data_IF_161878277470
#
_entry.id   IF_161878277470
#
_cell.length_a   1.000
_cell.length_b   1.000
_cell.length_c   1.000
_cell.angle_alpha   90.00
_cell.angle_beta   90.00
_cell.angle_gamma   90.00
#
_symmetry.space_group_name_H-M   'P 1'
#
loop_
_entity.id
_entity.type
_entity.pdbx_description
1 polymer ?
#
# COMPACT_ATOMS: atom_id res chain seq x y z
N UNK A 1 10.55 7.66 -15.06
CA UNK A 1 9.45 6.41 -14.09
C UNK A 1 9.23 7.24 -12.83
N UNK A 2 8.36 6.62 -11.95
CA UNK A 2 7.90 8.03 -10.91
C UNK A 2 7.12 7.24 -9.84
N UNK A 3 6.85 7.11 -9.36
CA UNK A 3 6.23 6.29 -8.09
C UNK A 3 5.10 7.28 -7.10
N UNK A 4 3.87 6.83 -7.20
CA UNK A 4 3.03 7.52 -6.32
C UNK A 4 2.18 6.91 -5.31
N UNK A 5 2.24 7.46 -4.49
CA UNK A 5 1.54 6.98 -2.94
C UNK A 5 0.49 7.71 -2.30
N UNK A 6 -0.65 6.94 -2.59
CA UNK A 6 -2.08 7.97 -2.04
C UNK A 6 -1.62 7.28 -0.14
N UNK A 7 -1.58 8.43 0.77
CA UNK A 7 -1.65 8.46 1.70
C UNK A 7 -2.64 9.24 2.71
N UNK A 8 -3.16 8.64 3.39
CA UNK A 8 -4.07 9.23 4.33
C UNK A 8 -3.66 8.95 6.00
N UNK A 9 -3.55 9.80 6.62
CA UNK A 9 -3.30 9.63 8.56
C UNK A 9 -4.27 9.59 9.30
N UNK A 10 -5.43 10.37 8.80
CA UNK A 10 -6.31 10.86 9.84
C UNK A 10 -7.55 9.52 9.39
N UNK A 11 -8.23 9.09 10.61
CA UNK A 11 -8.85 7.84 10.75
C UNK A 11 -8.39 6.49 9.95
N UNK A 12 -7.21 6.45 9.37
CA UNK A 12 -6.89 5.74 9.30
C UNK A 12 -6.84 3.93 9.44
N UNK A 13 -7.13 3.17 9.23
CA UNK A 13 -7.39 1.89 9.43
C UNK A 13 -7.96 1.37 10.46
N UNK A 14 -9.20 2.15 10.39
CA UNK A 14 -10.31 1.89 11.37
C UNK A 14 -10.53 0.15 11.91
N UNK A 15 -10.30 -0.12 11.31
CA UNK A 15 -10.75 -1.56 11.00
C UNK A 15 -9.64 -2.55 12.48
N UNK A 16 -8.31 -1.79 12.58
CA UNK A 16 -7.51 -2.01 13.49
C UNK A 16 -7.87 -1.47 14.99
N UNK A 17 -8.93 -0.73 15.16
CA UNK A 17 -9.56 0.20 16.30
C UNK A 17 -9.70 -0.82 17.51
N UNK A 18 -9.91 -2.31 17.26
CA UNK A 18 -9.83 -3.32 18.44
C UNK A 18 -8.70 -3.59 19.50
N UNK A 19 -7.60 -3.28 18.35
CA UNK A 19 -6.34 -4.10 18.95
C UNK A 19 -5.36 -2.65 19.12
N UNK A 20 -5.55 -1.71 18.61
CA UNK A 20 -4.52 -0.26 18.45
C UNK A 20 -5.58 1.25 18.55
N UNK A 21 -5.29 1.90 19.89
CA UNK A 21 -5.68 3.47 19.61
C UNK A 21 -5.70 4.24 18.52
N UNK A 22 -6.27 5.05 18.60
CA UNK A 22 -5.94 6.09 17.14
C UNK A 22 -4.34 6.24 16.91
N UNK A 23 -3.75 6.83 18.29
CA UNK A 23 -2.12 7.64 17.62
C UNK A 23 -1.92 6.14 17.51
N UNK A 24 -1.58 4.55 18.21
CA UNK A 24 -1.00 4.00 17.67
C UNK A 24 -1.34 3.36 16.29
N UNK A 25 -2.60 4.03 15.53
CA UNK A 25 -3.01 3.53 14.09
C UNK A 25 -1.66 4.39 13.43
N UNK A 26 -1.97 5.63 13.92
CA UNK A 26 -1.84 6.89 13.14
C UNK A 26 0.20 6.73 12.73
N UNK A 27 0.76 6.26 13.89
CA UNK A 27 1.95 5.66 13.77
C UNK A 27 2.37 4.58 12.99
N UNK A 28 1.74 3.85 13.08
CA UNK A 28 1.77 2.25 12.44
C UNK A 28 2.00 2.39 10.98
N UNK A 29 0.65 3.43 10.30
CA UNK A 29 0.47 3.89 9.38
C UNK A 29 1.89 4.52 9.14
N UNK A 30 2.27 5.50 9.29
CA UNK A 30 3.58 6.24 8.87
C UNK A 30 4.45 5.52 8.94
N UNK A 31 4.45 4.05 10.07
CA UNK A 31 5.93 3.23 9.77
C UNK A 31 5.90 2.12 8.59
N UNK A 32 4.93 2.09 7.95
CA UNK A 32 4.40 1.55 6.68
C UNK A 32 4.77 2.01 5.40
N UNK A 33 4.33 3.57 5.26
CA UNK A 33 5.04 4.51 4.70
C UNK A 33 6.10 4.29 4.68
N UNK A 34 7.19 4.75 5.13
CA UNK A 34 8.38 4.51 5.53
C UNK A 34 8.87 3.79 5.07
N UNK A 35 8.78 2.17 5.45
CA UNK A 35 8.93 1.21 4.59
C UNK A 35 8.65 0.75 3.10
N UNK A 36 7.24 1.13 2.64
CA UNK A 36 7.27 1.55 1.24
C UNK A 36 8.00 2.57 0.41
N UNK A 37 8.46 3.62 1.47
CA UNK A 37 9.11 4.71 0.78
C UNK A 37 10.56 3.74 0.70
N UNK A 38 10.88 3.07 1.27
CA UNK A 38 12.76 2.57 1.45
C UNK A 38 12.69 1.34 0.65
N UNK A 39 11.54 0.73 0.11
CA UNK A 39 11.73 -0.58 -0.63
C UNK A 39 12.06 0.17 -2.18
N UNK A 40 10.54 1.27 -2.52
CA UNK A 40 10.52 2.08 -3.25
C UNK A 40 12.83 2.25 -3.82
N UNK A 41 12.80 3.04 -3.08
CA UNK A 41 14.06 3.63 -3.41
C UNK A 41 15.28 2.42 -3.50
N UNK A 42 15.00 1.01 -2.65
CA UNK A 42 16.21 0.23 -3.01
C UNK A 42 15.74 -0.74 -4.39
N UNK A 43 14.61 -0.39 -4.98
CA UNK A 43 14.17 -0.45 -6.39
C UNK A 43 14.55 0.39 -7.56
N UNK A 44 15.23 1.23 -7.25
CA UNK A 44 15.76 2.37 -8.46
C UNK A 44 15.08 3.74 -8.36
N UNK A 45 13.83 3.53 -7.61
CA UNK A 45 13.02 4.71 -8.12
C UNK A 45 13.27 5.66 -6.95
N UNK A 46 13.47 7.03 -7.87
CA UNK A 46 13.64 8.43 -6.85
C UNK A 46 13.21 9.37 -7.14
N UNK A 47 12.13 9.24 -8.17
CA UNK A 47 10.87 10.34 -8.41
C UNK A 47 9.66 9.60 -7.30
N UNK A 48 9.60 9.93 -6.19
CA UNK A 48 8.28 9.88 -5.54
C UNK A 48 7.54 10.69 -5.12
N UNK A 49 6.26 10.53 -5.30
CA UNK A 49 5.15 11.38 -4.68
C UNK A 49 4.18 10.68 -4.08
N UNK A 50 4.08 11.91 -2.66
CA UNK A 50 2.84 11.29 -2.06
C UNK A 50 1.38 12.09 -1.98
N UNK A 51 0.89 11.55 -2.40
CA UNK A 51 -0.65 12.52 -2.54
C UNK A 51 -1.23 12.17 -1.19
N UNK A 52 -1.76 12.95 -0.30
CA UNK A 52 -1.97 13.32 1.25
C UNK A 52 -3.15 14.71 0.96
N UNK A 53 -4.48 14.61 2.09
CA UNK A 53 -5.08 15.20 2.57
C UNK A 53 -4.52 16.41 3.10
N UNK A 54 -3.68 16.37 3.68
CA UNK A 54 -2.96 17.54 4.79
C UNK A 54 -1.29 16.94 4.55
N UNK A 55 -0.38 17.76 3.80
CA UNK A 55 1.01 17.78 3.81
C UNK A 55 1.61 17.48 5.01
N UNK A 56 0.46 18.25 6.29
CA UNK A 56 1.69 18.10 7.51
C UNK A 56 1.65 16.83 8.24
N UNK A 57 0.23 16.25 7.90
CA UNK A 57 1.04 14.56 8.10
C UNK A 57 2.02 13.53 7.68
N UNK A 58 2.26 13.45 6.76
CA UNK A 58 3.45 13.76 6.28
C UNK A 58 5.01 14.08 6.56
N UNK A 59 5.51 13.22 7.43
CA UNK A 59 6.89 13.81 8.21
C UNK A 59 8.22 14.34 7.29
N UNK A 60 8.82 15.63 7.53
CA UNK A 60 9.43 15.96 6.96
C UNK A 60 11.01 14.54 6.37
N UNK A 61 11.03 13.92 7.19
CA UNK A 61 11.92 12.93 6.96
C UNK A 61 11.17 11.75 5.90
N UNK A 62 10.74 11.88 5.74
CA UNK A 62 10.18 11.25 4.61
C UNK A 62 10.80 11.57 2.98
N UNK A 63 11.70 11.44 2.80
CA UNK A 63 12.12 11.72 1.63
C UNK A 63 11.33 11.34 0.00
N UNK A 64 10.89 12.16 -0.37
CA UNK A 64 9.49 11.97 -1.15
C UNK A 64 8.47 13.23 -1.11
N UNK A 65 8.83 14.04 -2.81
CA UNK A 65 7.55 14.85 -2.67
C UNK A 65 6.13 15.14 -2.58
N UNK A 66 6.01 15.95 -1.67
CA UNK A 66 4.64 15.92 -1.16
C UNK A 66 3.75 16.58 -1.86
N UNK A 67 2.68 15.98 -2.63
CA UNK A 67 1.43 16.84 -3.19
C UNK A 67 0.11 16.76 -2.10
N UNK A 68 -0.30 17.71 -1.84
CA UNK A 68 -1.44 18.07 -1.15
C UNK A 68 -2.99 18.56 -2.19
N UNK A 69 -4.02 17.22 -1.68
CA UNK A 69 -5.16 17.00 -2.90
C UNK A 69 -5.83 16.67 -1.78
N UNK A 70 -7.19 16.93 -1.13
CA UNK A 70 -8.37 16.78 -0.15
C UNK A 70 -9.15 15.45 -1.19
N UNK A 71 -8.91 16.15 -2.00
CA UNK A 71 -10.67 15.02 -3.76
C UNK A 71 -10.58 13.66 -3.13
N UNK A 72 -11.56 13.07 -3.72
CA UNK A 72 -11.69 11.98 -3.40
C UNK A 72 -10.20 10.65 -3.75
N UNK A 73 -9.93 9.58 -3.54
CA UNK A 73 -8.75 8.74 -4.15
C UNK A 73 -9.03 8.66 -5.22
N UNK A 74 -9.60 8.19 -6.29
CA UNK A 74 -10.15 8.46 -7.84
C UNK A 74 -10.00 9.65 -8.61
N UNK A 75 -10.41 11.09 -8.11
CA UNK A 75 -10.36 11.73 -8.53
C UNK A 75 -8.74 12.71 -8.74
N UNK A 76 -7.87 12.57 -7.45
CA UNK A 76 -6.72 12.83 -7.18
C UNK A 76 -6.13 12.16 -8.17
N UNK A 77 -5.74 10.83 -8.18
CA UNK A 77 -5.46 9.95 -9.15
C UNK A 77 -5.50 10.11 -10.33
N UNK A 78 -6.62 9.93 -10.96
CA UNK A 78 -6.98 10.68 -12.19
C UNK A 78 -6.33 11.94 -12.99
N UNK A 79 -6.58 13.14 -11.97
CA UNK A 79 -5.87 14.57 -12.60
C UNK A 79 -4.37 13.85 -12.22
N UNK A 80 -3.47 13.24 -11.41
CA UNK A 80 -2.17 12.71 -11.70
C UNK A 80 -1.88 12.54 -12.23
N UNK A 81 -2.39 11.16 -13.12
CA UNK A 81 -2.04 10.33 -14.32
C UNK A 81 -2.19 11.42 -15.36
N UNK A 82 -3.16 12.33 -15.06
CA UNK A 82 -3.53 12.68 -16.78
C UNK A 82 -2.31 14.29 -17.12
N UNK A 83 -1.53 14.70 -16.02
CA UNK A 83 -0.63 15.23 -16.11
C UNK A 83 0.72 14.89 -16.21
N UNK A 84 1.09 13.55 -16.37
CA UNK A 84 2.28 12.67 -17.12
C UNK A 84 2.14 12.17 -17.37
N UNK A 85 3.29 12.07 -18.25
CA UNK A 85 3.88 11.90 -19.85
C UNK A 85 4.58 10.28 -19.76
N UNK A 86 5.36 9.84 -18.38
CA UNK A 86 6.11 8.79 -17.87
C UNK A 86 5.84 7.75 -17.20
N UNK A 87 5.87 6.80 -17.51
CA UNK A 87 5.57 5.29 -16.55
C UNK A 87 5.47 5.91 -15.17
N UNK A 88 3.82 5.34 -14.39
CA UNK A 88 3.48 5.67 -13.18
C UNK A 88 3.76 4.08 -12.52
N UNK A 89 4.03 4.26 -11.30
CA UNK A 89 3.81 3.26 -10.49
C UNK A 89 2.69 3.67 -9.21
N UNK A 90 1.93 3.84 -8.95
CA UNK A 90 0.62 3.05 -7.91
C UNK A 90 0.96 2.77 -7.26
N UNK A 91 1.19 2.78 -5.66
CA UNK A 91 1.44 1.52 -4.86
C UNK A 91 1.17 2.31 -3.62
N UNK A 92 -0.11 1.93 -2.78
CA UNK A 92 -0.75 1.61 -1.70
C UNK A 92 0.18 1.93 -0.24
N UNK A 93 0.18 2.60 0.33
CA UNK A 93 1.10 2.89 1.62
C UNK A 93 1.12 2.21 2.41
N UNK A 94 0.41 0.77 2.60
CA UNK A 94 -0.24 -0.40 3.64
C UNK A 94 0.38 -1.61 3.42
N UNK A 95 1.81 -1.41 2.59
CA UNK A 95 2.02 -2.63 2.14
C UNK A 95 3.48 -2.83 2.69
N UNK A 96 3.46 -3.14 3.83
CA UNK A 96 5.08 -3.38 4.78
C UNK A 96 5.61 -4.42 4.15
N UNK A 97 5.10 -5.54 3.37
CA UNK A 97 5.64 -7.01 2.99
C UNK A 97 6.25 -6.45 1.31
N UNK A 98 6.41 -5.77 0.48
CA UNK A 98 6.64 -5.42 0.15
C UNK A 98 7.88 -5.18 -0.73
N UNK A 99 9.06 -6.19 -1.29
CA UNK A 99 10.22 -6.01 -1.61
C UNK A 99 10.91 -5.36 -3.01
N UNK A 100 12.18 -5.03 -2.53
CA UNK A 100 12.51 -4.39 -3.93
C UNK A 100 12.41 -5.28 -5.37
N UNK A 101 12.75 -6.29 -4.96
CA UNK A 101 12.45 -7.24 -6.13
C UNK A 101 10.86 -7.66 -6.48
N UNK A 102 10.09 -7.22 -6.03
CA UNK A 102 8.93 -7.48 -6.37
C UNK A 102 8.53 -6.01 -7.46
N UNK A 103 9.09 -4.76 -6.63
CA UNK A 103 9.35 -3.79 -7.67
C UNK A 103 10.01 -3.93 -8.93
N UNK A 104 11.15 -4.01 -9.07
CA UNK A 104 11.90 -4.18 -10.36
C UNK A 104 11.11 -5.40 -10.89
N UNK A 105 10.53 -6.85 -10.59
CA UNK A 105 10.07 -7.49 -11.71
C UNK A 105 8.26 -6.73 -12.33
N UNK A 106 7.76 -6.32 -11.63
CA UNK A 106 6.53 -5.34 -12.00
C UNK A 106 7.16 -3.82 -12.92
N UNK A 107 7.87 -2.98 -12.46
CA UNK A 107 8.61 -2.11 -14.12
C UNK A 107 9.38 -2.76 -14.79
N UNK A 108 9.67 -4.20 -14.73
CA UNK A 108 10.50 -4.62 -16.29
C UNK A 108 9.38 -5.33 -16.92
N UNK A 109 8.32 -5.53 -16.43
CA UNK A 109 6.77 -6.03 -17.21
C UNK A 109 7.18 -5.08 -18.91
N UNK A 110 6.69 -5.57 -19.57
CA UNK A 110 6.01 -5.12 -21.18
C UNK A 110 4.69 -5.05 -21.56
N UNK A 111 4.30 -5.10 -20.31
CA UNK A 111 2.78 -5.14 -20.37
C UNK A 111 2.49 -3.40 -19.90
N UNK A 112 1.18 -2.78 -20.84
CA UNK A 112 0.66 -1.55 -21.20
C UNK A 112 0.21 -1.23 -19.10
N UNK A 113 -0.02 -2.54 -18.55
CA UNK A 113 -0.51 -2.32 -17.29
C UNK A 113 -0.40 -3.16 -16.62
N UNK A 114 0.20 -3.34 -15.39
CA UNK A 114 0.54 -4.54 -14.23
C UNK A 114 -0.25 -4.06 -13.60
N UNK A 115 -0.83 -5.14 -12.94
CA UNK A 115 -2.13 -4.87 -11.75
C UNK A 115 -1.38 -6.18 -10.86
N UNK A 116 -0.89 -5.56 -9.18
CA UNK A 116 -1.41 -6.13 -7.93
C UNK A 116 -2.39 -6.42 -7.89
N UNK A 117 -2.90 -7.77 -7.41
CA UNK A 117 -4.57 -7.41 -6.36
C UNK A 117 -4.21 -7.08 -5.05
N UNK A 118 -5.17 -6.55 -4.17
CA UNK A 118 -5.25 -6.72 -2.71
C UNK A 118 -6.26 -7.68 -2.57
N UNK A 119 -6.42 -7.54 -0.67
CA UNK A 119 -7.63 -8.27 -0.71
C UNK A 119 -8.78 -8.09 -0.76
N UNK A 120 -9.47 -8.90 -0.67
CA UNK A 120 -11.36 -8.66 -1.19
C UNK A 120 -11.30 -7.92 -2.13
N UNK A 121 -10.90 -8.37 -3.11
CA UNK A 121 -10.81 -7.63 -4.66
C UNK A 121 -10.28 -6.53 -5.24
N UNK A 122 -9.47 -5.85 -3.97
CA UNK A 122 -9.10 -4.33 -3.68
C UNK A 122 -7.67 -4.46 -5.12
N UNK A 123 -6.89 -3.42 -5.28
CA UNK A 123 -6.03 -3.08 -6.02
C UNK A 123 -4.63 -2.74 -4.93
N UNK A 124 -3.45 -3.21 -4.94
CA UNK A 124 -2.40 -2.71 -3.86
C UNK A 124 -1.48 -1.93 -4.80
N UNK A 125 -1.11 -2.50 -5.99
CA UNK A 125 -0.12 -2.06 -7.06
C UNK A 125 -0.70 -1.52 -8.20
N UNK A 126 -0.48 -0.58 -8.92
CA UNK A 126 -0.44 -0.68 -10.22
C UNK A 126 0.54 0.44 -10.95
N UNK A 127 1.16 -0.47 -12.02
CA UNK A 127 2.53 -0.19 -13.22
C UNK A 127 1.34 0.28 -14.56
N UNK A 128 1.54 1.50 -14.67
CA UNK A 128 1.06 2.12 -16.23
C UNK A 128 1.63 2.59 -16.80
N UNK A 129 2.50 2.39 -17.80
CA UNK A 129 3.23 2.61 -18.98
C UNK A 129 2.93 3.78 -19.91
N UNK A 130 1.60 4.14 -20.12
CA UNK A 130 0.70 5.01 -21.03
C UNK A 130 -0.34 5.77 -19.68
N UNK A 131 0.34 6.35 -19.06
CA UNK A 131 -0.99 7.00 -18.29
C UNK A 131 -1.97 7.65 -18.55
N UNK A 132 -1.96 8.16 -20.08
CA UNK A 132 -2.55 9.48 -20.64
C UNK A 132 -4.22 8.29 -21.06
N UNK A 133 -3.34 6.91 -21.27
CA UNK A 133 -4.57 6.19 -21.71
C UNK A 133 -5.14 5.31 -20.70
N UNK A 134 -4.78 5.32 -18.82
CA UNK A 134 -5.61 4.59 -18.41
C UNK A 134 -6.30 5.54 -17.32
N UNK A 135 -7.16 4.91 -16.08
CA UNK A 135 -7.73 5.60 -15.37
C UNK A 135 -8.20 4.75 -14.42
N UNK A 136 -8.09 5.47 -13.13
CA UNK A 136 -8.35 4.54 -11.68
C UNK A 136 -9.50 4.58 -11.49
N UNK A 137 -9.95 3.23 -10.85
CA UNK A 137 -11.46 3.19 -10.14
C UNK A 137 -10.89 2.34 -9.10
N UNK A 138 -10.50 2.85 -7.93
CA UNK A 138 -10.18 2.43 -6.61
C UNK A 138 -12.27 2.29 -6.00
N UNK A 139 -11.80 1.61 -4.92
CA UNK A 139 -13.10 0.93 -3.87
C UNK A 139 -14.03 0.01 -5.17
N UNK A 140 -14.74 -1.16 -4.16
CA UNK A 140 -15.55 -2.03 -4.60
C UNK A 140 -14.34 -3.12 -5.29
N UNK A 141 -14.85 -4.01 -6.62
CA UNK A 141 -13.90 -4.65 -6.72
C UNK A 141 -12.70 -4.09 -7.54
N UNK A 142 -12.03 -3.10 -7.46
CA UNK A 142 -11.08 -2.20 -7.96
C UNK A 142 -10.68 -3.07 -8.77
N UNK A 143 -9.72 -4.65 -8.65
CA UNK A 143 -8.86 -5.12 -9.36
C UNK A 143 -9.67 -5.42 -10.29
N UNK A 144 -10.83 -5.82 -10.44
CA UNK A 144 -12.33 -6.46 -11.80
C UNK A 144 -11.89 -5.17 -12.66
N UNK A 145 -12.63 -4.21 -12.03
CA UNK A 145 -12.94 -2.63 -12.42
C UNK A 145 -11.46 -2.04 -13.64
N UNK A 146 -10.08 -2.07 -12.86
CA UNK A 146 -8.93 -1.51 -13.51
C UNK A 146 -8.52 -2.45 -14.69
N UNK A 147 -8.98 -4.18 -14.71
CA UNK A 147 -8.50 -5.08 -15.57
C UNK A 147 -9.81 -5.10 -16.84
N UNK A 148 -10.97 -4.24 -16.52
CA UNK A 148 -12.20 -4.07 -17.72
C UNK A 148 -11.81 -2.60 -18.44
N UNK A 149 -10.57 -1.84 -17.43
CA UNK A 149 -10.77 -0.12 -17.99
C UNK A 149 -9.42 -0.67 -19.23
N UNK A 150 -8.63 -1.42 -18.86
CA UNK A 150 -7.76 -1.92 -19.61
C UNK A 150 -8.14 -1.82 -20.95
N UNK A 151 -8.71 -3.56 -20.51
CA UNK A 151 -9.58 -4.17 -21.89
C UNK A 151 -9.91 -3.17 -22.75
N UNK A 152 -11.43 -1.97 -22.35
CA UNK A 152 -11.63 -1.55 -22.91
C UNK A 152 -10.87 -0.46 -23.83
N UNK A 153 -10.00 0.05 -23.48
CA UNK A 153 -8.62 0.58 -23.77
C UNK A 153 -7.84 0.01 -24.72
N UNK A 154 -7.97 -1.66 -25.06
CA UNK A 154 -7.40 -2.64 -26.03
C UNK A 154 -5.24 -2.02 -25.13
N UNK A 155 -5.32 -2.05 -23.53
CA UNK A 155 -3.90 -2.30 -23.30
C UNK A 155 -4.22 -3.28 -22.79
N UNK A 156 -2.55 -3.95 -23.26
CA UNK A 156 -2.21 -5.35 -22.60
C UNK A 156 -1.74 -5.79 -20.74
N UNK A 157 -2.43 -6.11 -20.17
CA UNK A 157 -2.48 -6.36 -18.80
C UNK A 157 -1.65 -7.91 -17.99
N UNK A 158 -1.28 -7.46 -17.65
CA UNK A 158 0.17 -8.39 -16.44
C UNK A 158 -0.43 -8.77 -15.37
N UNK A 159 -1.15 -9.81 -14.79
CA UNK A 159 -1.96 -9.50 -13.45
C UNK A 159 -0.21 -10.30 -12.74
N UNK A 160 0.19 -9.53 -11.95
CA UNK A 160 1.17 -9.77 -11.19
C UNK A 160 0.94 -10.79 -9.63
N UNK A 161 1.07 -11.95 -9.72
CA UNK A 161 0.44 -12.71 -8.45
C UNK A 161 1.83 -13.02 -7.36
N UNK A 162 1.66 -11.95 -6.12
CA UNK A 162 2.92 -12.17 -5.19
C UNK A 162 1.62 -12.33 -4.28
N UNK A 163 1.56 -13.18 -3.12
CA UNK A 163 1.18 -13.16 -1.94
C UNK A 163 1.63 -11.67 -1.19
N UNK A 164 3.03 -11.63 -1.02
CA UNK A 164 3.28 -10.80 -0.14
C UNK A 164 3.06 -9.12 -0.38
N UNK A 165 2.91 -9.05 -2.09
CA UNK A 165 2.31 -7.64 -2.72
C UNK A 165 0.80 -7.48 -2.71
N UNK A 166 0.24 -8.54 -2.24
CA UNK A 166 -0.83 -8.54 -2.74
C UNK A 166 -1.56 -8.40 -1.13
N UNK A 167 -0.67 -8.59 0.04
CA UNK A 167 -0.89 -8.53 1.57
C UNK A 167 -1.17 -7.11 1.98
N UNK A 168 -2.12 -6.24 1.81
CA UNK A 168 -2.31 -4.64 2.51
C UNK A 168 -2.75 -5.26 4.09
N UNK A 169 -2.27 -4.30 5.20
CA UNK A 169 -2.24 -4.73 6.44
C UNK A 169 -3.48 -3.83 6.54
N UNK A 170 -4.74 -4.30 6.84
CA UNK A 170 -6.17 -3.49 7.64
C UNK A 170 -6.76 -4.32 8.37
N UNK A 171 -6.56 -5.50 8.47
CA UNK A 171 -7.51 -5.86 9.85
C UNK A 171 -6.48 -6.58 11.04
N UNK A 172 -6.90 -6.78 12.16
CA UNK A 172 -5.93 -7.32 12.98
C UNK A 172 -4.95 -8.30 12.77
N UNK A 173 -5.88 -9.61 11.84
CA UNK A 173 -5.11 -10.72 11.22
C UNK A 173 -3.88 -10.88 10.68
N UNK A 174 -4.06 -9.52 9.88
CA UNK A 174 -2.82 -9.09 8.87
C UNK A 174 -1.25 -8.61 9.42
N UNK A 175 -1.52 -8.21 10.73
CA UNK A 175 -0.39 -8.35 11.41
C UNK A 175 0.19 -9.16 11.85
N UNK A 176 -0.39 -10.53 11.72
CA UNK A 176 0.01 -11.97 11.70
C UNK A 176 1.28 -12.08 10.28
N UNK A 177 0.49 -12.15 9.40
CA UNK A 177 1.46 -11.88 8.28
C UNK A 177 2.76 -10.80 8.23
N UNK A 178 2.60 -9.67 9.06
CA UNK A 178 3.37 -8.81 9.34
C UNK A 178 4.83 -9.28 10.33
N UNK A 179 4.05 -9.94 11.13
CA UNK A 179 5.17 -10.50 11.90
C UNK A 179 5.85 -11.45 11.27
N UNK A 180 5.34 -12.77 11.32
CA UNK A 180 5.69 -13.73 10.10
C UNK A 180 7.04 -13.58 8.87
N UNK A 181 5.76 -12.42 7.70
CA UNK A 181 7.13 -12.16 6.50
C UNK A 181 7.54 -10.79 6.76
N UNK A 182 7.14 -10.15 7.74
CA UNK A 182 7.87 -8.34 7.53
C UNK A 182 9.17 -8.10 7.86
N UNK A 183 9.75 -7.40 7.17
CA UNK A 183 10.64 -6.62 7.83
C UNK A 183 11.22 -5.37 7.83
N UNK A 184 11.55 -4.46 8.65
CA UNK A 184 11.46 -2.85 8.84
C UNK A 184 10.67 -2.56 9.80
N UNK A 185 10.45 -1.36 9.55
CA UNK A 185 10.80 -0.45 11.18
C UNK A 185 9.05 -0.63 11.47
N UNK A 186 8.05 -1.09 10.68
CA UNK A 186 6.68 -1.67 10.67
C UNK A 186 6.35 -2.66 11.68
N UNK A 187 7.19 -3.49 11.30
CA UNK A 187 6.81 -5.10 11.53
C UNK A 187 8.04 -4.95 13.28
N UNK A 188 9.14 -4.17 13.50
CA UNK A 188 9.33 -3.61 14.71
C UNK A 188 8.31 -2.90 15.72
N UNK A 189 7.63 -2.34 15.00
CA UNK A 189 6.45 -1.26 15.63
C UNK A 189 5.38 -2.46 16.13
N UNK A 190 4.80 -3.14 15.19
CA UNK A 190 3.87 -4.49 15.64
C UNK A 190 4.72 -5.49 16.51
N UNK A 191 6.03 -6.22 16.36
CA UNK A 191 6.74 -6.91 17.33
C UNK A 191 6.68 -6.69 19.14
N UNK A 192 6.54 -4.86 19.20
CA UNK A 192 6.66 -4.42 20.40
C UNK A 192 5.25 -4.42 21.31
N UNK A 193 4.45 -4.87 20.94
CA UNK A 193 3.01 -4.55 20.80
C UNK A 193 1.85 -5.61 21.13
N UNK A 194 2.16 -6.53 20.22
CA UNK A 194 1.67 -8.07 19.79
C UNK A 194 2.70 -9.27 20.00
N UNK A 195 1.65 -10.41 21.09
CA UNK A 195 2.38 -11.67 20.85
C UNK A 195 1.39 -12.19 20.28
N UNK A 196 2.26 -13.65 20.28
CA UNK A 196 0.97 -14.88 19.37
C UNK A 196 0.35 -15.15 20.55
N UNK A 197 -1.06 -15.69 20.35
CA UNK A 197 -1.32 -16.25 21.25
C UNK A 197 -2.16 -17.58 21.22
N UNK A 198 -2.00 -19.14 21.33
CA UNK A 198 -1.73 -20.33 20.73
C UNK A 198 -3.27 -20.49 20.64
N UNK A 199 -4.76 -20.39 19.63
CA UNK A 199 -5.46 -20.87 20.09
C UNK A 199 -6.00 -22.52 19.11
N UNK A 200 -6.73 -23.35 19.51
CA UNK A 200 -6.69 -24.46 18.68
C UNK A 200 -7.22 -24.39 16.83
N UNK A 201 -6.14 -24.70 16.86
CA UNK A 201 -5.66 -24.58 15.15
C UNK A 201 -5.24 -23.48 14.74
N UNK A 202 -5.33 -22.31 15.12
CA UNK A 202 -4.92 -20.85 14.25
C UNK A 202 -3.98 -20.09 15.24
N UNK A 203 -2.96 -19.09 14.74
CA UNK A 203 -2.34 -18.15 15.25
C UNK A 203 -3.09 -17.29 15.66
N UNK A 204 -3.33 -16.79 16.60
CA UNK A 204 -4.18 -15.61 16.78
C UNK A 204 -2.73 -14.27 17.46
N UNK A 205 -3.45 -13.02 17.07
CA UNK A 205 -2.60 -12.16 17.74
C UNK A 205 -3.32 -11.38 19.34
N UNK A 206 -3.16 -10.99 20.22
CA UNK A 206 -3.41 -9.82 21.12
C UNK A 206 -2.48 -9.28 21.58
N UNK A 207 -2.81 -7.93 21.85
CA UNK A 207 -2.33 -7.16 22.29
C UNK A 207 -1.43 -7.61 23.62
N UNK A 208 -0.18 -7.14 23.93
CA UNK A 208 0.46 -7.66 25.32
C UNK A 208 -0.02 -7.64 26.65
N UNK A 209 -1.28 -6.40 26.89
CA UNK A 209 -1.45 -6.12 28.21
C UNK A 209 -2.55 -6.89 28.25
N UNK A 210 -3.25 -7.94 27.11
CA UNK A 210 -4.16 -8.88 27.29
C UNK A 210 -3.45 -10.48 27.15
N UNK A 211 -2.40 -10.75 26.81
CA UNK A 211 -1.80 -12.06 27.21
C UNK A 211 -1.49 -11.95 28.51
N UNK A 212 -1.00 -10.84 29.26
CA UNK A 212 -0.68 -10.93 30.31
C UNK A 212 -1.52 -11.00 31.51
N UNK A 213 -2.58 -10.64 31.27
CA UNK A 213 -3.85 -11.21 31.84
C UNK A 213 -4.97 -12.21 31.60
N UNK A 214 -4.48 -13.01 30.77
CA UNK A 214 -4.99 -14.75 30.50
C UNK A 214 -3.88 -15.36 31.03
#
# INVERSE_FOLDING_TARGET
>A
MRAVIPYKKENAKSRLSTVMTKEQRETFVEKMLLDVVATLKEGGIRNIDIITPKACDVKKEVKANIIEDDTDLNDCLNKYLSQKEEPILIIMADLPLVKFSHIEDIVASEADVTIVPGKGGGTNILFIRKPEKFRVKYYGSSFENHCMIAAQQKLSIRVYDSFLASTDIDEPQDITELLLHGQGIAKDYAKKRFGKTESKGRVKISPFNEILMS
#
